data_IF_343043368827
#
_entry.id   IF_343043368827
#
_cell.length_a   1.000
_cell.length_b   1.000
_cell.length_c   1.000
_cell.angle_alpha   90.00
_cell.angle_beta   90.00
_cell.angle_gamma   90.00
#
_symmetry.space_group_name_H-M   'P 1'
#
loop_
_entity.id
_entity.type
_entity.pdbx_description
1 polymer ?
#
# COMPACT_ATOMS: atom_id res chain seq x y z
N UNK A 1 -3.60 21.84 -10.46
CA UNK A 1 -2.19 22.01 -11.69
C UNK A 1 -1.21 21.69 -10.32
N UNK A 2 -0.52 20.62 -10.33
CA UNK A 2 0.53 20.28 -9.47
C UNK A 2 1.84 20.65 -10.96
N UNK A 3 2.59 21.66 -10.12
CA UNK A 3 3.34 21.69 -10.84
C UNK A 3 5.03 20.98 -10.95
N UNK A 4 5.37 20.18 -11.86
CA UNK A 4 5.97 18.78 -11.96
C UNK A 4 7.00 19.16 -10.93
N UNK A 5 7.89 17.82 -11.00
CA UNK A 5 8.71 17.34 -9.99
C UNK A 5 10.14 17.74 -10.91
N UNK A 6 10.15 18.15 -11.75
CA UNK A 6 11.39 18.58 -12.65
C UNK A 6 12.33 19.43 -11.90
N UNK A 7 12.04 20.67 -11.31
CA UNK A 7 13.06 21.69 -11.11
C UNK A 7 13.62 21.72 -9.48
N UNK A 8 13.70 20.55 -9.02
CA UNK A 8 14.64 21.36 -7.91
C UNK A 8 15.89 21.40 -8.36
N UNK A 9 16.00 22.72 -8.13
CA UNK A 9 17.55 23.42 -8.75
C UNK A 9 18.43 23.38 -7.45
N UNK A 10 19.59 22.71 -8.41
CA UNK A 10 20.96 22.94 -7.51
C UNK A 10 21.29 24.73 -7.15
N UNK A 11 20.93 24.72 -6.15
CA UNK A 11 21.67 25.85 -5.11
C UNK A 11 22.76 26.49 -6.26
N UNK A 12 22.57 28.14 -5.94
CA UNK A 12 23.59 28.61 -6.15
C UNK A 12 25.39 29.04 -5.65
N UNK A 13 26.23 28.96 -6.14
CA UNK A 13 27.72 28.87 -5.20
C UNK A 13 27.68 29.98 -3.93
N UNK A 14 28.09 29.99 -2.79
CA UNK A 14 28.74 30.41 -1.71
C UNK A 14 28.77 32.32 -1.82
N UNK A 15 27.49 32.70 -1.25
CA UNK A 15 27.56 34.23 -0.95
C UNK A 15 27.85 34.05 0.85
N UNK A 16 29.12 34.40 1.34
CA UNK A 16 29.84 34.17 2.81
C UNK A 16 29.49 35.70 3.62
N UNK A 17 28.23 35.88 3.74
CA UNK A 17 27.97 36.76 5.10
C UNK A 17 27.03 36.76 5.99
N UNK A 18 27.81 35.92 6.94
CA UNK A 18 27.73 36.17 8.47
C UNK A 18 25.85 36.54 9.07
N UNK A 19 25.42 35.01 8.89
CA UNK A 19 24.93 34.34 10.21
C UNK A 19 24.63 33.43 10.35
N UNK A 20 25.38 33.02 11.54
CA UNK A 20 25.16 31.57 11.79
C UNK A 20 24.03 30.80 11.52
N UNK A 21 23.47 30.32 10.24
CA UNK A 21 22.25 29.84 10.16
C UNK A 21 22.14 28.45 10.23
N UNK A 22 21.87 27.78 12.00
CA UNK A 22 21.90 26.72 12.44
C UNK A 22 21.34 25.83 11.05
N UNK A 23 21.92 24.63 10.69
CA UNK A 23 21.35 23.89 9.76
C UNK A 23 19.48 23.43 10.20
N UNK A 24 18.77 23.49 9.17
CA UNK A 24 17.71 22.97 9.91
C UNK A 24 17.77 21.57 9.95
N UNK A 25 17.12 21.04 11.08
CA UNK A 25 17.24 19.86 11.54
C UNK A 25 16.41 18.81 10.48
N UNK A 26 16.19 17.72 10.75
CA UNK A 26 15.32 16.65 9.57
C UNK A 26 13.93 16.30 10.33
N UNK A 27 13.41 15.73 9.32
CA UNK A 27 12.49 14.62 9.88
C UNK A 27 12.63 13.10 9.94
N UNK A 28 12.27 12.46 10.57
CA UNK A 28 12.75 11.41 10.93
C UNK A 28 11.61 10.32 11.07
N UNK A 29 11.55 9.54 9.95
CA UNK A 29 9.87 8.60 10.27
C UNK A 29 10.26 7.41 10.75
N UNK A 30 10.34 7.39 11.87
CA UNK A 30 10.46 5.94 12.44
C UNK A 30 9.74 4.36 12.57
N UNK A 31 9.65 4.14 11.87
CA UNK A 31 9.10 2.57 11.60
C UNK A 31 8.98 1.65 13.14
N UNK A 32 8.13 1.56 13.76
CA UNK A 32 7.98 0.71 14.64
C UNK A 32 7.17 -0.66 15.04
N UNK A 33 7.21 -1.38 15.78
CA UNK A 33 7.20 -3.00 15.70
C UNK A 33 5.81 -2.59 15.65
N UNK A 34 5.61 -3.76 14.90
CA UNK A 34 3.30 -3.79 14.44
C UNK A 34 2.79 -5.22 15.52
N UNK A 35 3.81 -5.59 16.35
CA UNK A 35 3.58 -6.11 17.48
C UNK A 35 4.42 -6.78 18.41
N UNK A 36 5.69 -7.63 18.03
CA UNK A 36 6.62 -8.07 18.14
C UNK A 36 7.68 -7.21 18.27
N UNK A 37 7.97 -6.70 19.92
CA UNK A 37 9.06 -6.18 20.05
C UNK A 37 10.48 -6.22 19.58
N UNK A 38 10.75 -7.85 19.12
CA UNK A 38 12.10 -7.99 18.53
C UNK A 38 12.53 -7.67 16.90
N UNK A 39 10.84 -6.96 16.45
CA UNK A 39 11.20 -6.47 15.22
C UNK A 39 11.43 -5.05 15.02
N UNK A 40 11.82 -4.07 16.44
CA UNK A 40 12.41 -3.21 16.49
C UNK A 40 13.93 -2.91 16.21
N UNK A 41 14.53 -2.45 15.32
CA UNK A 41 15.53 -2.31 14.68
C UNK A 41 16.31 -1.42 15.67
N UNK A 42 18.00 -2.17 15.57
CA UNK A 42 18.71 -1.12 17.11
C UNK A 42 18.84 0.27 16.45
N UNK A 43 18.76 0.89 15.15
CA UNK A 43 18.71 2.10 14.56
C UNK A 43 17.70 2.80 15.63
N UNK A 44 15.92 1.94 15.44
CA UNK A 44 14.76 2.34 15.84
C UNK A 44 15.16 2.97 17.43
N UNK A 45 15.74 2.10 18.10
CA UNK A 45 16.38 1.94 19.37
C UNK A 45 16.95 3.46 19.72
N UNK A 46 18.07 3.39 18.86
CA UNK A 46 18.67 4.70 19.02
C UNK A 46 18.02 5.98 18.77
N UNK A 47 17.57 6.13 17.93
CA UNK A 47 17.02 6.73 17.37
C UNK A 47 15.77 7.54 18.14
N UNK A 48 15.43 6.39 18.75
CA UNK A 48 14.17 7.02 19.66
C UNK A 48 14.77 7.87 20.88
N UNK A 49 16.18 7.24 21.57
CA UNK A 49 16.67 7.55 22.80
C UNK A 49 17.38 8.74 22.47
N UNK A 50 18.31 9.08 21.46
CA UNK A 50 18.80 10.93 21.14
C UNK A 50 18.12 11.39 20.43
N UNK A 51 16.36 11.17 20.27
CA UNK A 51 15.71 12.51 19.90
C UNK A 51 15.37 13.46 21.17
N UNK A 52 15.36 14.95 20.16
CA UNK A 52 14.83 15.47 21.01
C UNK A 52 13.25 16.43 21.05
N UNK A 53 12.74 15.71 19.86
CA UNK A 53 11.70 15.90 19.86
C UNK A 53 10.55 14.29 19.07
N UNK A 54 9.95 14.12 19.50
CA UNK A 54 9.19 12.81 18.94
C UNK A 54 7.61 13.46 18.99
N UNK A 55 7.31 13.52 17.60
CA UNK A 55 5.94 13.78 17.72
C UNK A 55 5.21 11.94 17.17
N UNK A 56 4.27 11.55 18.28
CA UNK A 56 4.05 10.53 18.60
C UNK A 56 2.56 10.39 18.32
N UNK A 57 1.43 9.70 17.26
CA UNK A 57 -0.03 9.62 17.68
C UNK A 57 -0.21 9.11 18.84
N UNK A 58 -0.03 8.42 19.51
CA UNK A 58 -0.56 8.21 20.69
C UNK A 58 0.54 8.51 22.28
N UNK A 59 0.61 9.97 22.79
CA UNK A 59 1.72 9.67 23.80
C UNK A 59 1.78 8.05 24.91
N UNK A 60 0.77 7.91 25.16
CA UNK A 60 0.85 6.50 25.82
C UNK A 60 1.35 5.38 25.25
N UNK A 61 1.39 5.57 24.08
CA UNK A 61 1.33 4.04 23.56
C UNK A 61 2.50 3.89 22.77
N UNK A 62 3.50 5.14 22.87
CA UNK A 62 4.88 5.49 22.75
C UNK A 62 5.45 5.08 24.18
N UNK A 63 5.45 5.61 25.12
CA UNK A 63 5.80 5.41 26.55
C UNK A 63 5.64 3.90 27.01
N UNK A 64 4.60 3.40 26.24
CA UNK A 64 4.44 1.91 26.52
C UNK A 64 5.48 0.89 25.63
N UNK A 65 5.86 1.63 24.65
CA UNK A 65 6.96 1.02 23.24
C UNK A 65 7.91 1.61 24.17
N UNK A 66 8.36 2.70 24.69
CA UNK A 66 9.46 2.98 25.09
C UNK A 66 10.04 2.17 26.70
N UNK A 67 8.92 1.81 27.23
CA UNK A 67 9.31 0.91 28.27
C UNK A 67 9.90 -0.58 27.62
N UNK A 68 9.09 -1.11 27.14
CA UNK A 68 8.98 -2.51 26.17
C UNK A 68 10.23 -2.66 25.44
N UNK A 69 11.21 -1.64 24.82
CA UNK A 69 12.29 -1.82 24.37
C UNK A 69 13.17 -1.11 25.35
N UNK A 70 12.92 -0.78 26.63
CA UNK A 70 14.21 -0.15 27.48
C UNK A 70 14.81 0.80 27.14
N UNK A 71 14.13 2.00 26.57
CA UNK A 71 14.59 3.47 25.95
C UNK A 71 13.93 4.13 26.87
N UNK A 72 15.01 5.24 27.48
CA UNK A 72 15.04 6.17 28.34
C UNK A 72 15.72 7.21 27.49
N UNK A 73 14.59 8.32 27.35
CA UNK A 73 14.82 9.48 26.60
C UNK A 73 14.13 10.71 26.88
N UNK A 74 14.85 11.94 26.86
CA UNK A 74 14.87 13.44 26.96
C UNK A 74 14.22 14.03 26.44
N UNK A 75 13.35 13.04 25.26
CA UNK A 75 12.69 13.78 23.97
C UNK A 75 11.59 14.39 24.99
N UNK A 76 11.15 15.91 24.03
CA UNK A 76 10.02 16.12 24.22
C UNK A 76 8.98 15.54 23.28
N UNK A 77 7.78 14.93 24.20
CA UNK A 77 6.83 14.50 23.39
C UNK A 77 5.86 14.98 22.74
N UNK A 78 5.76 15.15 21.82
CA UNK A 78 4.18 16.28 20.93
C UNK A 78 3.13 15.27 20.59
N UNK A 79 2.37 15.29 21.00
CA UNK A 79 0.92 14.64 20.21
C UNK A 79 0.59 15.02 18.76
N UNK A 80 0.64 14.01 17.77
CA UNK A 80 0.38 14.25 16.48
C UNK A 80 -0.30 12.58 15.96
N UNK A 81 -1.70 13.62 15.72
CA UNK A 81 -2.67 12.58 14.97
C UNK A 81 -3.27 13.38 14.20
N UNK A 82 -4.26 12.33 13.55
CA UNK A 82 -5.05 12.94 12.08
C UNK A 82 -5.61 13.99 12.55
N UNK A 83 -6.93 14.16 13.80
CA UNK A 83 -7.29 15.41 14.10
C UNK A 83 -6.54 16.46 14.38
N UNK A 84 -5.09 16.61 14.61
CA UNK A 84 -4.55 18.09 15.29
C UNK A 84 -3.80 17.74 14.10
N UNK A 85 -3.17 17.22 13.09
CA UNK A 85 -1.73 17.81 12.12
C UNK A 85 -1.71 18.95 12.21
N UNK A 86 -2.73 18.93 11.57
CA UNK A 86 -2.73 20.85 10.65
C UNK A 86 -2.45 21.49 11.75
N UNK A 87 -2.43 21.79 12.94
CA UNK A 87 -2.02 22.71 13.79
C UNK A 87 -0.54 22.39 14.63
N UNK A 88 -0.45 21.27 14.53
CA UNK A 88 1.01 20.84 15.25
C UNK A 88 1.95 21.23 14.22
N UNK A 89 1.42 20.81 12.47
CA UNK A 89 2.55 20.67 11.40
C UNK A 89 3.41 22.18 11.83
N UNK A 90 2.90 23.40 11.60
CA UNK A 90 3.42 24.54 12.03
C UNK A 90 4.62 24.70 12.93
N UNK A 91 3.93 24.50 14.15
CA UNK A 91 5.29 23.95 15.19
C UNK A 91 6.04 23.47 15.10
N UNK A 92 6.32 22.08 14.82
CA UNK A 92 7.30 21.31 14.58
C UNK A 92 8.12 21.72 13.09
N UNK A 93 7.57 22.68 11.98
CA UNK A 93 8.69 23.38 11.09
C UNK A 93 9.36 24.10 11.58
N UNK A 94 8.92 25.08 12.70
CA UNK A 94 9.81 25.99 13.00
C UNK A 94 10.87 25.35 14.39
N UNK A 95 10.05 24.17 14.92
CA UNK A 95 11.56 23.32 15.62
C UNK A 95 12.52 22.98 14.69
N UNK A 96 12.10 22.39 13.51
CA UNK A 96 13.25 21.90 12.79
C UNK A 96 13.74 23.04 11.71
N UNK A 97 12.93 24.16 11.87
CA UNK A 97 14.05 25.47 11.32
C UNK A 97 15.11 26.03 11.98
N UNK A 98 14.64 25.79 13.60
CA UNK A 98 15.56 25.76 14.60
C UNK A 98 16.78 24.79 14.82
N UNK A 99 16.88 23.74 14.26
CA UNK A 99 17.60 22.89 14.21
C UNK A 99 17.67 21.67 14.83
N UNK A 100 16.47 21.28 15.58
CA UNK A 100 16.22 20.21 15.85
C UNK A 100 15.07 19.02 14.89
N UNK A 101 15.89 18.08 15.28
CA UNK A 101 15.34 17.14 14.31
C UNK A 101 13.88 16.36 15.00
N UNK A 102 13.12 16.28 14.74
CA UNK A 102 11.56 15.89 14.99
C UNK A 102 11.45 14.07 14.24
N UNK A 103 11.29 13.45 15.21
CA UNK A 103 11.11 11.58 15.43
C UNK A 103 9.25 11.66 14.98
N UNK A 104 9.10 11.54 14.00
CA UNK A 104 7.58 11.11 13.70
C UNK A 104 7.48 9.39 14.25
N UNK A 105 6.76 8.87 15.13
CA UNK A 105 6.31 7.91 15.36
C UNK A 105 4.77 6.71 15.27
N UNK A 106 4.26 6.28 15.50
CA UNK A 106 3.48 6.24 15.12
C UNK A 106 3.08 4.68 15.96
N UNK A 107 1.56 4.67 16.13
CA UNK A 107 1.59 3.37 17.41
C UNK A 107 1.82 2.36 16.72
N UNK A 108 1.93 1.84 15.49
CA UNK A 108 2.33 0.75 14.99
C UNK A 108 3.07 0.44 13.22
N UNK A 109 3.66 0.27 12.66
CA UNK A 109 4.83 0.25 11.30
C UNK A 109 5.01 1.29 11.04
N UNK A 110 4.98 2.02 9.55
CA UNK A 110 5.55 2.83 8.96
C UNK A 110 4.64 3.94 9.13
N UNK A 111 5.66 5.66 9.76
CA UNK A 111 4.59 6.61 9.50
C UNK A 111 4.42 7.11 8.28
N UNK A 112 2.99 7.81 7.77
CA UNK A 112 2.62 8.32 6.91
C UNK A 112 1.71 7.22 5.78
N UNK A 113 1.83 5.77 6.33
CA UNK A 113 0.84 4.84 5.56
C UNK A 113 -0.22 4.62 6.23
N UNK A 114 -1.38 5.10 6.16
CA UNK A 114 -2.32 5.31 6.83
C UNK A 114 -2.35 5.93 8.31
N UNK A 115 -1.01 6.16 8.29
CA UNK A 115 -0.92 7.04 9.98
C UNK A 115 -0.69 8.50 9.83
N UNK A 116 -0.45 9.11 10.58
CA UNK A 116 -0.43 10.54 10.25
C UNK A 116 1.21 10.83 10.34
N UNK A 117 1.26 11.71 9.74
CA UNK A 117 3.06 11.81 9.09
C UNK A 117 2.61 12.86 7.77
N UNK A 118 2.09 12.10 6.98
CA UNK A 118 1.98 13.11 5.50
C UNK A 118 1.81 14.07 5.50
N UNK A 119 1.59 15.17 5.89
CA UNK A 119 1.60 16.59 6.16
C UNK A 119 2.78 17.31 6.52
N UNK A 120 3.34 17.03 7.69
CA UNK A 120 4.81 16.87 8.07
C UNK A 120 5.67 17.05 6.92
N UNK A 121 5.75 15.72 6.42
CA UNK A 121 6.78 15.28 5.02
C UNK A 121 6.30 16.58 3.96
N UNK A 122 5.30 16.66 3.76
CA UNK A 122 5.27 17.54 2.44
C UNK A 122 5.70 18.74 2.88
N UNK A 123 5.30 19.45 3.68
CA UNK A 123 5.03 20.93 4.55
C UNK A 123 7.25 21.27 4.95
N UNK A 124 7.57 20.43 5.16
CA UNK A 124 9.00 19.75 5.37
C UNK A 124 9.91 20.11 3.88
N UNK A 125 9.16 19.24 2.92
CA UNK A 125 9.95 19.23 1.80
C UNK A 125 9.61 20.62 1.34
N UNK A 126 8.47 21.27 1.28
CA UNK A 126 8.36 22.43 1.02
C UNK A 126 8.87 23.87 1.63
N UNK A 127 9.78 23.54 2.52
CA UNK A 127 10.74 24.66 3.50
C UNK A 127 12.41 24.19 3.18
N UNK A 128 12.61 22.95 2.39
CA UNK A 128 13.74 22.37 1.88
C UNK A 128 14.27 21.77 3.24
N UNK A 129 13.52 21.49 4.10
CA UNK A 129 13.81 20.68 5.04
C UNK A 129 14.24 18.97 4.68
N UNK A 130 15.46 18.35 5.37
CA UNK A 130 15.49 17.13 4.81
C UNK A 130 14.21 16.23 5.64
N UNK A 131 14.11 14.80 5.11
CA UNK A 131 13.18 14.16 5.12
C UNK A 131 13.39 12.62 4.88
N UNK A 132 13.68 11.73 5.63
CA UNK A 132 14.34 10.33 6.35
C UNK A 132 13.82 9.47 7.09
N UNK A 133 13.83 8.06 6.98
CA UNK A 133 13.46 7.62 7.53
C UNK A 133 14.24 6.14 8.16
N UNK A 134 13.72 5.89 9.85
CA UNK A 134 14.07 4.28 10.14
C UNK A 134 13.08 3.20 9.58
N UNK A 135 13.57 2.84 8.78
CA UNK A 135 12.67 1.31 8.52
C UNK A 135 12.27 0.48 9.54
N UNK A 136 10.98 0.01 9.13
CA UNK A 136 10.85 -0.66 10.37
C UNK A 136 9.37 -1.56 9.44
N UNK A 137 8.88 -2.61 10.08
CA UNK A 137 8.31 -3.42 9.78
C UNK A 137 6.36 -3.15 9.38
N UNK A 138 6.05 -3.68 8.53
CA UNK A 138 4.20 -3.11 8.11
C UNK A 138 3.68 -4.55 7.65
N UNK A 139 2.52 -4.08 8.16
CA UNK A 139 1.15 -5.14 8.15
C UNK A 139 1.35 -5.04 6.67
N UNK A 140 1.26 -4.12 6.11
CA UNK A 140 1.08 -4.86 3.84
C UNK A 140 2.16 -5.34 3.57
N UNK A 141 3.18 -5.12 3.55
CA UNK A 141 4.54 -6.41 3.49
C UNK A 141 4.54 -7.77 4.06
N UNK A 142 3.92 -7.68 5.00
CA UNK A 142 4.11 -8.73 5.71
C UNK A 142 2.79 -9.77 5.74
N UNK A 143 1.89 -9.63 5.50
CA UNK A 143 0.61 -10.17 5.44
C UNK A 143 0.82 -10.50 3.45
N UNK A 144 0.99 -10.15 2.82
CA UNK A 144 1.18 -10.16 1.44
C UNK A 144 2.88 -11.12 1.38
N UNK A 145 3.80 -10.76 1.93
CA UNK A 145 4.74 -11.95 1.92
C UNK A 145 4.08 -13.94 2.61
N UNK A 146 3.22 -13.25 3.00
CA UNK A 146 2.80 -14.42 4.03
C UNK A 146 1.62 -14.93 3.41
N UNK A 147 0.84 -14.25 2.70
CA UNK A 147 -0.90 -14.51 2.20
C UNK A 147 -0.83 -15.67 1.08
N UNK A 148 0.16 -16.13 0.29
CA UNK A 148 0.30 -16.91 -0.46
C UNK A 148 -0.28 -16.51 -1.72
N UNK A 149 -0.45 -15.45 -1.58
CA UNK A 149 -0.99 -14.81 -3.24
C UNK A 149 0.16 -13.81 -4.13
N UNK A 150 -0.20 -13.51 -5.58
CA UNK A 150 1.15 -13.28 -6.42
C UNK A 150 1.61 -11.90 -5.56
N UNK A 151 2.83 -11.57 -5.19
CA UNK A 151 3.85 -10.91 -4.60
C UNK A 151 4.38 -9.46 -5.45
N UNK A 152 4.33 -10.00 -6.60
CA UNK A 152 5.52 -9.21 -7.63
C UNK A 152 4.87 -7.91 -8.15
N UNK A 153 3.47 -7.62 -8.48
CA UNK A 153 2.77 -6.74 -8.37
C UNK A 153 1.73 -6.62 -7.65
N UNK A 154 1.92 -5.54 -6.58
CA UNK A 154 -0.01 -5.01 -5.45
C UNK A 154 -0.28 -3.89 -5.79
N UNK A 155 -1.08 -3.60 -5.09
CA UNK A 155 -1.64 -2.56 -4.93
C UNK A 155 -2.29 -2.10 -3.29
N UNK A 156 -1.87 -0.92 -2.74
CA UNK A 156 -2.33 -0.57 -1.21
C UNK A 156 -3.69 0.10 -0.71
N UNK A 157 -4.86 -0.03 -0.57
CA UNK A 157 -6.33 0.79 -0.81
C UNK A 157 -6.63 1.35 0.77
N UNK A 158 -5.47 0.83 1.81
CA UNK A 158 -5.87 1.11 2.97
C UNK A 158 -7.50 1.07 3.73
N UNK A 159 -8.11 1.76 4.07
CA UNK A 159 -9.15 1.19 4.53
C UNK A 159 -9.78 1.73 3.59
N UNK A 160 -11.23 0.74 3.36
CA UNK A 160 -12.64 0.85 2.41
C UNK A 160 -13.40 2.00 3.16
N UNK A 161 -13.95 2.54 2.90
CA UNK A 161 -15.17 3.65 2.88
C UNK A 161 -15.99 2.89 3.49
N UNK A 162 -16.52 3.44 4.50
CA UNK A 162 -17.13 3.05 5.97
C UNK A 162 -18.73 3.06 5.49
N UNK A 163 -19.31 3.54 4.43
CA UNK A 163 -20.32 3.54 3.99
C UNK A 163 -20.82 2.55 2.70
N UNK A 164 -21.56 1.44 3.23
CA UNK A 164 -21.84 0.45 1.96
C UNK A 164 -21.84 0.71 0.49
N UNK A 165 -22.37 1.69 0.22
CA UNK A 165 -22.79 2.38 -0.75
C UNK A 165 -21.64 2.51 -1.56
N UNK A 166 -20.50 3.65 -0.62
CA UNK A 166 -19.25 3.86 -1.18
C UNK A 166 -18.22 2.52 -1.64
N UNK A 167 -18.54 1.87 0.07
CA UNK A 167 -17.70 0.75 -0.35
C UNK A 167 -17.91 -0.26 -1.40
N UNK A 168 -19.10 -0.84 -1.83
CA UNK A 168 -19.01 -1.58 -3.19
C UNK A 168 -19.01 -1.03 -4.20
N UNK A 169 -19.00 0.45 -4.26
CA UNK A 169 -18.53 0.92 -5.54
C UNK A 169 -16.93 1.19 -5.99
N UNK A 170 -16.44 1.60 -4.25
CA UNK A 170 -14.61 1.28 -4.52
C UNK A 170 -14.32 -0.24 -5.05
N UNK A 171 -14.78 -1.60 -4.32
CA UNK A 171 -14.91 -2.52 -5.01
C UNK A 171 -15.15 -2.73 -6.55
N UNK A 172 -15.89 -2.32 -6.87
CA UNK A 172 -16.09 -2.32 -8.00
C UNK A 172 -15.05 -1.61 -9.08
N UNK A 173 -14.72 -0.67 -8.86
CA UNK A 173 -13.69 -0.15 -9.39
C UNK A 173 -12.19 -0.93 -9.76
N UNK A 174 -11.89 -2.03 -8.06
CA UNK A 174 -11.11 -2.79 -8.28
C UNK A 174 -11.60 -4.17 -8.73
N UNK A 175 -12.60 -4.58 -9.20
CA UNK A 175 -13.11 -5.70 -10.14
C UNK A 175 -12.03 -6.39 -10.87
N UNK A 176 -11.53 -5.04 -11.68
CA UNK A 176 -10.75 -5.66 -13.00
C UNK A 176 -9.08 -5.16 -12.32
N UNK A 177 -8.92 -5.06 -11.30
CA UNK A 177 -7.55 -4.71 -10.78
C UNK A 177 -6.51 -5.87 -11.11
N UNK A 178 -5.83 -5.95 -11.77
CA UNK A 178 -4.75 -7.71 -11.73
C UNK A 178 -3.46 -7.83 -10.80
N UNK A 179 -3.33 -6.45 -9.91
CA UNK A 179 -2.52 -6.97 -8.86
C UNK A 179 -3.16 -7.00 -7.84
N UNK A 180 -2.15 -8.06 -6.88
CA UNK A 180 -2.82 -8.39 -5.51
C UNK A 180 -3.27 -6.67 -4.93
N UNK A 181 -4.55 -6.70 -4.40
CA UNK A 181 -5.06 -5.95 -3.56
C UNK A 181 -5.11 -5.84 -2.32
N UNK A 182 -3.70 -5.02 -0.99
CA UNK A 182 -4.15 -5.22 0.73
C UNK A 182 -5.07 -4.12 0.67
N UNK A 183 -5.69 -4.03 1.84
CA UNK A 183 -6.71 -4.00 2.41
C UNK A 183 -6.14 -3.84 3.93
N UNK A 184 -6.31 -2.60 4.59
CA UNK A 184 -6.94 -2.44 6.23
C UNK A 184 -8.41 -2.85 6.44
N UNK A 185 -8.81 -3.16 7.18
CA UNK A 185 -10.18 -3.31 8.19
C UNK A 185 -10.11 -3.71 9.39
N UNK A 186 -11.35 -3.33 10.45
CA UNK A 186 -11.71 -2.98 11.60
C UNK A 186 -12.17 -4.76 11.60
N UNK A 187 -12.41 -5.07 12.55
CA UNK A 187 -12.74 -6.84 13.20
C UNK A 187 -14.14 -6.47 13.37
N UNK A 188 -14.75 -5.41 13.16
CA UNK A 188 -16.56 -5.22 13.52
C UNK A 188 -16.94 -4.83 11.88
N UNK A 189 -15.90 -4.83 10.61
CA UNK A 189 -16.55 -4.45 9.60
C UNK A 189 -16.13 -5.61 8.58
N UNK A 190 -15.16 -6.27 8.78
CA UNK A 190 -14.84 -7.41 8.21
C UNK A 190 -15.77 -8.10 7.32
N UNK A 191 -17.15 -8.36 8.51
CA UNK A 191 -17.52 -9.90 7.51
C UNK A 191 -18.55 -9.12 6.71
N UNK A 192 -18.86 -7.84 7.21
CA UNK A 192 -19.65 -6.74 5.84
C UNK A 192 -18.69 -6.90 4.13
N UNK A 193 -17.24 -6.14 5.20
CA UNK A 193 -16.37 -6.21 3.50
C UNK A 193 -16.43 -7.45 2.81
N UNK A 194 -15.95 -8.57 3.33
CA UNK A 194 -16.13 -9.79 2.57
C UNK A 194 -17.20 -9.85 1.88
N UNK A 195 -18.14 -9.97 2.66
CA UNK A 195 -19.60 -10.25 1.94
C UNK A 195 -19.88 -9.16 0.89
N UNK A 196 -19.59 -8.14 0.55
CA UNK A 196 -19.43 -7.18 -0.23
C UNK A 196 -18.67 -7.74 -1.50
N UNK A 197 -17.51 -7.70 -0.68
CA UNK A 197 -16.36 -8.16 -1.86
C UNK A 197 -16.46 -9.80 -2.45
N UNK A 198 -17.35 -10.18 -1.90
CA UNK A 198 -17.40 -11.75 -2.23
C UNK A 198 -18.93 -11.57 -3.60
N UNK A 199 -19.51 -10.70 -3.33
CA UNK A 199 -20.72 -10.54 -4.06
C UNK A 199 -20.43 -9.37 -5.70
N UNK A 200 -19.18 -8.78 -5.54
CA UNK A 200 -18.46 -7.70 -6.70
C UNK A 200 -17.67 -8.55 -7.15
N UNK A 201 -16.48 -9.27 -6.48
CA UNK A 201 -15.39 -9.76 -7.24
C UNK A 201 -15.70 -11.11 -7.69
N UNK A 202 -16.42 -12.09 -6.78
CA UNK A 202 -16.76 -13.66 -6.90
C UNK A 202 -16.65 -14.28 -5.61
N UNK A 203 -17.15 -15.30 -5.24
CA UNK A 203 -17.78 -15.88 -3.54
C UNK A 203 -15.94 -17.05 -4.09
N UNK A 204 -15.50 -17.22 -5.17
CA UNK A 204 -14.34 -18.35 -5.44
C UNK A 204 -13.29 -17.25 -5.60
N UNK A 205 -13.05 -15.92 -5.54
CA UNK A 205 -11.82 -14.94 -5.69
C UNK A 205 -11.38 -14.93 -4.34
N UNK A 206 -10.16 -15.97 -4.91
CA UNK A 206 -8.83 -16.32 -3.38
C UNK A 206 -8.63 -14.59 -2.70
N UNK A 207 -8.61 -15.09 -1.66
CA UNK A 207 -8.31 -14.04 -0.22
C UNK A 207 -7.27 -14.76 0.99
N UNK A 208 -6.26 -13.45 1.29
CA UNK A 208 -6.38 -14.29 2.98
C UNK A 208 -6.85 -13.12 4.08
N UNK A 209 -6.92 -13.69 5.43
CA UNK A 209 -7.33 -12.37 6.03
C UNK A 209 -6.19 -12.61 7.36
N UNK A 210 -5.04 -11.96 7.50
CA UNK A 210 -4.19 -12.11 8.50
C UNK A 210 -5.18 -11.01 9.54
N UNK A 211 -4.75 -11.64 10.71
CA UNK A 211 -5.05 -11.13 11.88
C UNK A 211 -3.84 -11.24 13.09
N UNK A 212 -3.54 -10.32 13.69
CA UNK A 212 -2.57 -9.48 14.92
C UNK A 212 -1.34 -10.19 14.49
N UNK A 213 -0.97 -9.88 13.29
CA UNK A 213 0.43 -10.12 12.80
C UNK A 213 1.70 -9.97 13.77
N UNK A 214 2.61 -10.77 14.01
CA UNK A 214 3.31 -10.79 15.03
C UNK A 214 3.43 -10.58 16.20
N UNK A 215 1.80 -10.89 16.69
CA UNK A 215 1.39 -10.84 17.86
C UNK A 215 0.81 -12.44 18.75
N UNK A 216 0.46 -12.65 19.80
CA UNK A 216 0.25 -14.14 20.61
C UNK A 216 -0.29 -15.17 19.49
N UNK A 217 -1.46 -14.40 19.02
CA UNK A 217 -2.74 -14.86 18.40
C UNK A 217 -2.79 -14.34 16.84
N UNK A 218 -1.39 -14.21 16.34
CA UNK A 218 -0.96 -14.23 15.03
C UNK A 218 -1.98 -15.22 14.05
N UNK A 219 -2.52 -14.97 12.97
CA UNK A 219 -3.35 -15.91 12.30
C UNK A 219 -3.56 -15.99 10.71
N UNK A 220 -3.41 -16.42 9.94
CA UNK A 220 -3.87 -16.38 8.78
C UNK A 220 -4.29 -17.37 7.75
N UNK A 221 -5.65 -16.98 7.85
CA UNK A 221 -6.87 -17.20 7.08
C UNK A 221 -6.64 -17.54 5.52
N UNK A 222 -6.63 -18.25 4.58
CA UNK A 222 -7.08 -18.57 3.14
C UNK A 222 -8.28 -19.20 2.79
N UNK A 223 -8.48 -18.56 1.73
CA UNK A 223 -9.97 -19.20 1.06
C UNK A 223 -10.35 -18.28 -0.31
N UNK A 224 -11.34 -18.84 -0.37
CA UNK A 224 -12.81 -18.00 -1.23
C UNK A 224 -12.78 -16.62 -0.46
N UNK A 225 -13.38 -15.52 -0.81
CA UNK A 225 -14.19 -14.29 -0.46
C UNK A 225 -15.35 -15.26 0.27
N UNK A 226 -16.41 -15.86 -0.17
CA UNK A 226 -17.19 -16.54 1.00
C UNK A 226 -17.21 -17.09 1.58
N UNK A 227 -15.71 -18.08 1.62
CA UNK A 227 -15.55 -19.00 3.28
C UNK A 227 -15.15 -18.06 3.98
N UNK A 228 -14.58 -17.01 3.19
CA UNK A 228 -13.64 -15.91 4.60
C UNK A 228 -14.90 -15.23 4.90
N UNK A 229 -16.04 -14.95 4.49
CA UNK A 229 -17.03 -13.55 4.96
C UNK A 229 -17.39 -14.49 6.26
N UNK A 230 -17.96 -16.00 6.01
CA UNK A 230 -18.82 -16.63 6.98
C UNK A 230 -17.53 -17.03 8.32
N UNK A 231 -16.69 -17.26 7.96
CA UNK A 231 -15.89 -17.53 8.72
C UNK A 231 -15.42 -16.10 9.58
N UNK A 232 -15.13 -14.90 9.22
CA UNK A 232 -14.90 -13.46 9.86
C UNK A 232 -16.26 -13.52 11.14
N UNK A 233 -17.52 -14.24 10.55
CA UNK A 233 -18.77 -13.77 11.85
C UNK A 233 -18.26 -13.77 13.06
N UNK A 234 -17.73 -14.98 13.20
CA UNK A 234 -17.33 -15.78 14.76
C UNK A 234 -15.96 -15.17 14.98
N UNK A 235 -14.71 -14.72 13.82
CA UNK A 235 -13.47 -14.98 14.31
C UNK A 235 -13.00 -13.90 13.95
N UNK A 236 -13.55 -12.55 13.59
CA UNK A 236 -12.78 -11.30 12.93
C UNK A 236 -12.47 -10.55 14.37
N UNK A 237 -10.99 -10.33 15.06
CA UNK A 237 -10.85 -9.79 16.27
C UNK A 237 -9.33 -8.58 15.71
N UNK A 238 -8.92 -7.94 16.76
CA UNK A 238 -7.67 -7.55 16.47
C UNK A 238 -7.30 -6.80 15.67
N UNK A 239 -5.99 -6.17 14.97
CA UNK A 239 -5.58 -5.44 13.79
C UNK A 239 -5.65 -6.75 12.55
N UNK A 240 -6.16 -6.19 11.59
CA UNK A 240 -6.59 -6.91 9.94
C UNK A 240 -6.12 -6.34 9.19
N UNK A 241 -5.64 -7.27 8.35
CA UNK A 241 -4.73 -6.94 6.93
C UNK A 241 -5.55 -7.90 5.94
N UNK A 242 -6.41 -7.48 5.18
CA UNK A 242 -7.03 -8.31 3.96
C UNK A 242 -6.42 -8.32 2.70
N UNK A 243 -5.67 -9.35 2.19
CA UNK A 243 -5.21 -9.58 0.92
C UNK A 243 -5.82 -10.47 -0.08
N UNK A 244 -6.09 -9.66 -1.51
CA UNK A 244 -7.07 -10.46 -1.83
C UNK A 244 -6.09 -10.68 -3.48
N UNK A 245 -6.37 -11.54 -4.21
CA UNK A 245 -5.75 -11.74 -4.94
C UNK A 245 -6.32 -11.15 -6.44
N UNK A 246 -5.59 -10.95 -7.19
CA UNK A 246 -5.87 -9.78 -8.50
C UNK A 246 -6.97 -10.05 -9.72
N UNK A 247 -7.43 -9.66 -10.13
CA UNK A 247 -8.32 -10.04 -11.06
C UNK A 247 -7.45 -10.87 -11.83
N UNK A 248 -7.82 -12.02 -12.77
CA UNK A 248 -8.23 -12.99 -13.09
C UNK A 248 -8.40 -13.00 -14.42
N UNK A 249 -7.47 -12.49 -15.65
CA UNK A 249 -7.72 -11.81 -17.23
C UNK A 249 -8.47 -13.34 -17.07
N UNK A 250 -10.15 -12.76 -17.74
CA UNK A 250 -10.60 -13.45 -18.20
C UNK A 250 -9.43 -14.31 -19.02
N UNK A 251 -9.45 -16.22 -18.90
CA UNK A 251 -8.69 -16.95 -19.60
C UNK A 251 -9.38 -16.79 -20.97
N UNK A 252 -9.18 -15.87 -22.12
CA UNK A 252 -9.58 -16.10 -23.32
C UNK A 252 -8.85 -17.37 -23.67
N UNK A 253 -9.52 -18.59 -23.90
CA UNK A 253 -8.96 -19.61 -24.57
C UNK A 253 -8.66 -19.37 -25.96
N UNK A 254 -7.08 -20.56 -26.50
CA UNK A 254 -6.85 -19.94 -27.70
C UNK A 254 -7.80 -19.52 -29.12
N UNK A 255 -8.94 -20.59 -28.89
CA UNK A 255 -9.87 -20.36 -29.54
C UNK A 255 -10.65 -19.26 -29.73
N UNK A 256 -11.21 -18.64 -28.65
CA UNK A 256 -11.90 -17.08 -28.11
C UNK A 256 -10.75 -16.42 -29.04
N UNK A 257 -9.43 -16.74 -28.08
CA UNK A 257 -8.42 -15.51 -29.34
C UNK A 257 -8.09 -15.48 -30.60
N UNK A 258 -8.34 -16.58 -31.12
CA UNK A 258 -8.43 -16.71 -32.50
C UNK A 258 -10.04 -16.13 -33.41
N UNK A 259 -10.63 -16.11 -32.70
CA UNK A 259 -12.02 -16.08 -32.97
C UNK A 259 -12.04 -14.26 -32.65
N UNK A 260 -11.23 -13.57 -32.07
CA UNK A 260 -11.23 -12.26 -31.94
C UNK A 260 -9.97 -11.44 -32.85
N UNK A 261 -9.13 -12.45 -33.02
CA UNK A 261 -7.93 -11.96 -34.47
C UNK A 261 -8.62 -12.63 -35.86
N UNK A 262 -10.04 -13.23 -35.90
CA UNK A 262 -10.82 -13.31 -37.17
C UNK A 262 -11.28 -11.89 -37.14
N UNK A 263 -12.27 -11.50 -36.54
CA UNK A 263 -12.88 -10.25 -35.89
C UNK A 263 -12.25 -9.53 -36.51
N UNK A 264 -10.95 -8.80 -35.94
CA UNK A 264 -10.46 -7.42 -36.17
C UNK A 264 -9.89 -8.01 -37.48
N UNK A 265 -9.23 -8.99 -37.76
CA UNK A 265 -9.17 -9.39 -39.53
C UNK A 265 -10.03 -8.75 -40.78
N UNK A 266 -11.42 -9.18 -40.16
CA UNK A 266 -12.40 -8.86 -41.22
C UNK A 266 -12.96 -7.29 -40.99
N UNK A 267 -12.53 -6.69 -39.87
CA UNK A 267 -12.59 -5.15 -39.64
C UNK A 267 -11.34 -4.60 -40.55
N UNK A 268 -10.25 -5.10 -41.17
CA UNK A 268 -9.60 -4.96 -42.12
C UNK A 268 -8.01 -4.83 -41.66
N UNK A 269 -7.93 -4.70 -40.28
CA UNK A 269 -6.42 -5.21 -39.92
C UNK A 269 -5.67 -6.22 -40.31
N UNK A 270 -4.87 -5.96 -40.30
CA UNK A 270 -3.43 -6.71 -40.84
C UNK A 270 -3.43 -8.12 -39.99
N UNK A 271 -3.63 -9.34 -40.00
CA UNK A 271 -3.48 -10.59 -39.48
C UNK A 271 -2.65 -10.66 -38.52
N UNK A 272 -1.10 -10.29 -38.56
CA UNK A 272 -0.19 -10.28 -37.62
C UNK A 272 -0.21 -9.36 -36.89
N UNK A 273 -0.74 -7.89 -37.04
CA UNK A 273 -1.17 -6.84 -35.74
C UNK A 273 -2.44 -7.53 -34.98
N UNK A 274 -3.29 -7.99 -36.01
CA UNK A 274 -4.53 -8.62 -35.10
C UNK A 274 -3.99 -9.84 -34.03
N UNK A 275 -3.02 -10.05 -34.31
CA UNK A 275 -2.66 -11.37 -33.47
C UNK A 275 -1.73 -11.36 -31.98
N UNK A 276 -1.00 -9.49 -32.47
CA UNK A 276 -0.10 -9.05 -31.53
C UNK A 276 -0.78 -7.73 -30.64
N UNK A 277 -1.90 -7.37 -31.24
CA UNK A 277 -2.97 -7.04 -30.84
C UNK A 277 -3.56 -7.95 -29.59
N UNK A 278 -4.29 -9.02 -30.04
CA UNK A 278 -5.20 -10.18 -29.13
C UNK A 278 -4.36 -10.94 -28.27
N UNK A 279 -2.88 -11.16 -28.89
CA UNK A 279 -1.81 -11.59 -27.94
C UNK A 279 -1.66 -10.49 -26.18
N UNK A 280 -1.04 -9.78 -26.96
CA UNK A 280 -0.95 -8.49 -25.83
C UNK A 280 -2.30 -8.63 -24.66
N UNK A 281 -3.88 -8.20 -25.51
CA UNK A 281 -4.51 -8.00 -24.98
C UNK A 281 -5.08 -9.46 -23.58
N UNK A 282 -4.85 -10.25 -24.60
CA UNK A 282 -5.65 -11.76 -23.71
C UNK A 282 -4.68 -12.78 -22.75
N UNK A 283 -2.98 -12.10 -23.07
CA UNK A 283 -1.95 -12.67 -22.52
C UNK A 283 -1.45 -14.31 -23.29
N UNK A 284 -2.77 -14.53 -24.41
CA UNK A 284 -2.45 -15.80 -24.85
C UNK A 284 -0.68 -16.14 -26.08
N UNK A 285 -0.59 -17.20 -25.74
CA UNK A 285 1.12 -16.97 -26.68
C UNK A 285 0.53 -16.19 -28.03
N UNK A 286 2.05 -15.91 -28.47
CA UNK A 286 1.97 -15.12 -29.91
C UNK A 286 1.87 -15.87 -30.95
N UNK A 287 2.79 -17.04 -30.84
CA UNK A 287 3.00 -18.21 -31.74
C UNK A 287 1.90 -19.07 -32.16
N UNK A 288 1.60 -19.56 -30.83
CA UNK A 288 0.41 -20.43 -30.77
C UNK A 288 -1.24 -19.74 -31.45
N UNK A 289 -1.23 -18.68 -31.17
CA UNK A 289 -2.62 -17.87 -31.54
C UNK A 289 -2.32 -17.41 -32.96
N UNK A 290 -1.21 -17.15 -33.55
CA UNK A 290 -0.80 -17.13 -35.28
C UNK A 290 -0.97 -18.50 -35.64
N UNK A 291 -0.34 -19.38 -35.19
CA UNK A 291 -0.97 -20.92 -36.00
C UNK A 291 -2.49 -20.96 -35.69
N UNK A 292 -2.61 -21.63 -34.62
CA UNK A 292 -4.32 -21.81 -34.63
C UNK A 292 -5.29 -20.60 -35.52
N UNK A 293 -4.75 -19.44 -35.40
CA UNK A 293 -5.71 -18.37 -36.30
C UNK A 293 -5.39 -18.12 -37.70
N UNK A 294 -4.44 -19.26 -38.29
CA UNK A 294 -4.06 -19.64 -39.44
C UNK A 294 -4.84 -20.62 -39.82
N UNK A 295 -5.20 -21.47 -38.75
CA UNK A 295 -5.52 -23.05 -39.69
C UNK A 295 -7.28 -22.60 -39.48
N UNK A 296 -8.20 -21.70 -38.70
CA UNK A 296 -9.47 -21.60 -38.91
C UNK A 296 -9.44 -20.53 -39.94
N UNK A 297 -9.04 -19.95 -40.36
CA UNK A 297 -8.66 -19.30 -42.12
C UNK A 297 -8.56 -20.30 -43.50
N UNK A 298 -8.31 -21.13 -43.19
CA UNK A 298 -8.24 -22.13 -43.79
C UNK A 298 -9.32 -23.25 -43.97
N UNK A 299 -9.94 -23.27 -43.40
CA UNK A 299 -10.87 -24.03 -43.09
C UNK A 299 -12.32 -22.96 -43.84
N UNK A 300 -12.21 -22.22 -43.36
CA UNK A 300 -13.45 -21.48 -44.09
C UNK A 300 -13.46 -20.94 -45.77
N UNK A 301 -12.35 -21.30 -45.97
CA UNK A 301 -11.95 -21.34 -47.97
C UNK A 301 -11.96 -22.53 -48.14
N UNK A 302 -12.13 -23.84 -47.73
CA UNK A 302 -12.58 -24.78 -48.40
C UNK A 302 -14.06 -25.29 -48.17
N UNK A 303 -15.03 -24.66 -47.35
CA UNK A 303 -16.41 -24.50 -47.68
C UNK A 303 -17.20 -23.69 -48.35
N UNK A 304 -16.56 -22.48 -48.99
CA UNK A 304 -16.68 -21.61 -50.08
C UNK A 304 -16.69 -21.13 -51.35
#
# INVERSE_FOLDING_TARGET
MIKGWSDVMVGPPWDDSSVSKTQPGRVILAGTPIGDRRSASPALIETLRDARIIAAEDTRRLRDLLRRLDVETSARVVSYFEGNETARTSELIDCLLDGDDVVVATDAGMPSVSDPGYRLVIAAIEHGIVVTSVPGPTAVTTALAISGLPTNRFCFEGFLPRKPGERRRRLGELAEEPRTVVLYEAPHRLADLLDDAAEILGVDRRAAVCRELTKTHEEVRRGGLGELAEWAREHARGEITVVLEGAQGTIVSIDEAAEMVAQLTADGLKRSKAVAQVARATGVDRHELYDVAQEALATDKEES
#
